data_IF_385891850564
#
_entry.id   IF_385891850564
#
_cell.length_a   1.000
_cell.length_b   1.000
_cell.length_c   1.000
_cell.angle_alpha   90.00
_cell.angle_beta   90.00
_cell.angle_gamma   90.00
#
_symmetry.space_group_name_H-M   'P 1'
#
loop_
_entity.id
_entity.type
_entity.pdbx_description
1 polymer ?
#
# COMPACT_ATOMS: atom_id res chain seq x y z
N UNK A 1 61.97 12.22 2.27
CA UNK A 1 60.45 12.19 2.85
C UNK A 1 60.07 13.25 4.19
N UNK A 2 60.36 14.48 4.53
CA UNK A 2 59.91 15.58 5.10
C UNK A 2 59.65 16.61 3.47
N UNK A 3 60.51 16.59 2.48
CA UNK A 3 60.46 17.67 1.92
C UNK A 3 59.36 16.92 0.44
N UNK A 4 59.23 15.63 0.48
CA UNK A 4 58.47 14.92 -0.56
C UNK A 4 57.25 15.34 -0.43
N UNK A 5 56.74 15.12 1.33
CA UNK A 5 55.37 15.57 1.58
C UNK A 5 55.26 16.82 1.53
N UNK A 6 55.75 18.14 1.79
CA UNK A 6 55.15 19.03 1.88
C UNK A 6 54.95 19.46 0.36
N UNK A 7 55.82 19.05 -0.80
CA UNK A 7 55.77 19.21 -2.13
C UNK A 7 54.38 18.57 -2.80
N UNK A 8 54.13 17.82 -2.29
CA UNK A 8 52.80 16.87 -2.74
C UNK A 8 51.41 17.41 -2.28
N UNK A 9 51.63 17.92 -0.82
CA UNK A 9 50.28 18.87 -0.13
C UNK A 9 50.41 20.30 -1.01
N UNK A 10 51.20 20.74 -1.77
CA UNK A 10 51.46 22.21 -2.20
C UNK A 10 50.70 21.76 -3.66
N UNK A 11 51.30 21.03 -4.18
CA UNK A 11 50.51 20.22 -5.57
C UNK A 11 49.40 20.13 -5.28
N UNK A 12 48.55 19.34 -4.57
CA UNK A 12 47.39 18.93 -4.18
C UNK A 12 46.59 20.45 -3.60
N UNK A 13 47.05 21.01 -3.13
CA UNK A 13 46.27 22.24 -2.80
C UNK A 13 45.98 23.16 -4.13
N UNK A 14 47.43 23.16 -4.90
CA UNK A 14 47.28 23.62 -6.15
C UNK A 14 46.35 23.47 -7.01
N UNK A 15 46.13 21.93 -7.51
CA UNK A 15 45.11 20.91 -7.78
C UNK A 15 43.83 21.88 -7.18
N UNK A 16 43.20 21.47 -6.08
CA UNK A 16 42.08 22.02 -5.76
C UNK A 16 41.45 23.33 -5.92
N UNK A 17 42.42 24.14 -5.99
CA UNK A 17 41.89 25.79 -6.31
C UNK A 17 41.57 25.55 -7.40
N UNK A 18 42.08 24.79 -8.09
CA UNK A 18 41.35 25.53 -10.06
C UNK A 18 39.88 24.63 -9.95
N UNK A 19 39.34 23.91 -8.95
CA UNK A 19 37.57 23.72 -8.93
C UNK A 19 36.81 25.33 -9.18
N UNK A 20 35.83 25.11 -9.81
CA UNK A 20 35.09 26.45 -10.03
C UNK A 20 34.25 26.32 -8.55
N UNK A 21 33.90 27.98 -8.74
CA UNK A 21 32.96 27.97 -7.34
C UNK A 21 31.75 27.89 -7.90
N UNK A 22 30.82 26.95 -6.64
CA UNK A 22 28.93 26.70 -6.76
C UNK A 22 28.73 27.72 -8.30
N UNK A 23 28.71 28.87 -7.54
CA UNK A 23 28.06 29.94 -8.67
C UNK A 23 28.18 30.13 -10.04
N UNK A 24 29.59 29.95 -10.79
CA UNK A 24 30.53 29.31 -11.75
C UNK A 24 29.31 28.15 -12.74
N UNK A 25 29.39 27.13 -11.72
CA UNK A 25 28.98 26.22 -12.31
C UNK A 25 27.72 26.25 -12.64
N UNK A 26 26.49 27.20 -11.48
CA UNK A 26 24.83 27.03 -11.80
C UNK A 26 24.66 27.83 -13.00
N UNK A 27 25.87 28.65 -13.32
CA UNK A 27 25.74 29.58 -14.41
C UNK A 27 26.11 28.92 -15.72
N UNK A 28 26.42 27.92 -15.86
CA UNK A 28 26.26 26.90 -17.14
C UNK A 28 24.61 26.69 -17.74
N UNK A 29 24.92 27.29 -18.97
CA UNK A 29 23.64 26.99 -19.64
C UNK A 29 22.78 25.35 -19.64
N UNK A 30 23.64 24.27 -19.79
CA UNK A 30 22.84 23.24 -19.57
C UNK A 30 22.44 23.08 -18.39
N UNK A 31 22.45 23.37 -17.17
CA UNK A 31 21.71 23.47 -15.98
C UNK A 31 20.51 24.25 -15.65
N UNK A 32 20.36 25.09 -16.83
CA UNK A 32 19.31 26.29 -16.82
C UNK A 32 17.76 25.45 -16.67
N UNK A 33 17.12 23.88 -17.41
CA UNK A 33 16.12 23.62 -17.50
C UNK A 33 16.20 22.78 -15.75
N UNK A 34 17.33 22.50 -15.16
CA UNK A 34 17.07 21.61 -14.07
C UNK A 34 17.50 22.72 -12.90
N UNK A 35 17.38 23.84 -12.91
CA UNK A 35 17.34 25.21 -12.12
C UNK A 35 15.71 25.06 -12.42
N UNK A 36 15.23 25.06 -13.51
CA UNK A 36 13.82 25.76 -13.94
C UNK A 36 12.67 24.59 -13.10
N UNK A 37 12.81 23.08 -13.41
CA UNK A 37 12.26 21.76 -12.97
C UNK A 37 12.42 21.76 -11.41
N UNK A 38 14.11 21.85 -10.50
CA UNK A 38 13.86 21.77 -9.01
C UNK A 38 14.22 22.58 -8.22
N UNK A 39 14.00 24.17 -8.94
CA UNK A 39 15.10 25.05 -8.39
C UNK A 39 16.35 24.92 -7.99
N UNK A 40 16.83 26.58 -7.78
CA UNK A 40 18.27 26.94 -7.79
C UNK A 40 18.69 26.15 -6.48
N UNK A 41 17.95 26.66 -5.46
CA UNK A 41 18.72 25.61 -4.25
C UNK A 41 18.94 24.27 -3.82
N UNK A 42 17.77 23.80 -4.75
CA UNK A 42 18.04 21.90 -4.85
C UNK A 42 19.46 21.98 -5.61
N UNK A 43 19.59 22.69 -6.17
CA UNK A 43 21.04 22.67 -7.34
C UNK A 43 22.22 22.85 -6.53
N UNK A 44 21.93 24.20 -6.05
CA UNK A 44 23.21 24.77 -5.30
C UNK A 44 23.79 23.37 -4.46
N UNK A 45 22.71 23.11 -3.58
CA UNK A 45 23.47 21.63 -2.66
C UNK A 45 23.54 20.68 -3.61
N UNK A 46 23.36 20.04 -4.35
CA UNK A 46 23.92 19.12 -5.56
C UNK A 46 25.37 19.57 -5.97
N UNK A 47 25.60 20.32 -6.36
CA UNK A 47 26.94 21.02 -6.66
C UNK A 47 27.73 20.99 -6.16
N UNK A 48 27.44 21.66 -5.01
CA UNK A 48 28.25 21.44 -3.34
C UNK A 48 28.63 20.08 -3.40
N UNK A 49 27.31 18.84 -3.09
CA UNK A 49 27.83 17.59 -2.83
C UNK A 49 28.77 17.27 -4.25
N UNK A 50 28.74 17.29 -5.23
CA UNK A 50 29.71 16.94 -6.22
C UNK A 50 30.97 17.51 -6.30
N UNK A 51 31.58 18.66 -5.65
CA UNK A 51 32.35 19.19 -5.98
C UNK A 51 33.10 18.58 -4.30
N UNK A 52 32.08 18.26 -3.44
CA UNK A 52 33.23 17.75 -2.02
C UNK A 52 33.35 16.37 -2.63
N UNK A 53 32.37 15.51 -3.31
CA UNK A 53 33.09 14.25 -4.33
C UNK A 53 33.87 14.30 -5.13
N UNK A 54 34.28 15.30 -5.57
CA UNK A 54 35.17 15.53 -7.19
C UNK A 54 36.48 16.04 -5.53
N UNK A 55 36.68 16.81 -4.53
CA UNK A 55 37.74 17.06 -3.84
C UNK A 55 38.25 15.60 -2.78
N UNK A 56 37.17 14.63 -2.41
CA UNK A 56 37.64 13.51 -2.00
C UNK A 56 38.08 13.08 -3.07
N UNK A 57 38.03 12.38 -4.23
CA UNK A 57 38.42 11.87 -5.60
C UNK A 57 39.88 12.43 -5.72
N UNK A 58 39.97 13.37 -5.99
CA UNK A 58 41.20 14.44 -6.21
C UNK A 58 42.56 13.97 -5.18
N UNK A 59 42.36 13.95 -3.91
CA UNK A 59 43.19 13.38 -2.92
C UNK A 59 43.65 12.18 -3.44
N UNK A 60 42.97 11.10 -4.08
CA UNK A 60 43.46 9.65 -4.15
C UNK A 60 44.06 9.59 -5.81
N UNK A 61 42.96 10.35 -6.36
CA UNK A 61 43.52 9.76 -7.98
C UNK A 61 44.22 11.36 -8.87
N UNK A 62 44.74 12.45 -8.09
CA UNK A 62 45.19 13.71 -8.26
C UNK A 62 44.47 14.34 -9.62
N UNK A 63 42.86 14.00 -9.64
CA UNK A 63 42.35 14.31 -11.53
C UNK A 63 41.50 15.11 -10.39
N UNK A 64 41.29 15.97 -11.35
CA UNK A 64 39.69 16.92 -11.41
C UNK A 64 38.97 16.77 -12.44
N UNK A 65 37.48 16.80 -12.27
CA UNK A 65 36.60 16.65 -13.36
C UNK A 65 36.48 17.79 -14.45
N UNK A 66 36.18 17.45 -15.57
CA UNK A 66 36.42 18.43 -16.79
C UNK A 66 35.19 19.13 -16.14
N UNK A 67 34.52 20.37 -17.12
CA UNK A 67 33.34 21.26 -17.02
C UNK A 67 32.36 19.95 -17.47
N UNK A 68 32.07 19.23 -18.70
CA UNK A 68 31.16 18.46 -18.69
C UNK A 68 30.98 17.55 -17.74
N UNK A 69 32.68 16.79 -17.34
CA UNK A 69 32.01 15.92 -16.40
C UNK A 69 31.35 16.10 -14.80
N UNK A 70 31.13 17.57 -14.77
CA UNK A 70 30.85 17.76 -13.42
C UNK A 70 29.20 18.08 -14.07
N UNK A 71 28.69 18.42 -15.31
CA UNK A 71 27.63 18.55 -15.45
C UNK A 71 26.91 16.94 -16.24
N UNK A 72 27.46 16.16 -15.89
CA UNK A 72 26.77 14.77 -16.46
C UNK A 72 26.46 14.45 -14.61
N UNK A 73 27.57 14.19 -14.33
CA UNK A 73 27.28 13.82 -12.51
C UNK A 73 26.26 14.98 -11.84
N UNK A 74 25.89 16.22 -12.19
CA UNK A 74 25.24 16.91 -11.17
C UNK A 74 23.66 16.01 -11.94
N UNK A 75 23.79 15.90 -13.57
CA UNK A 75 22.76 15.52 -14.04
C UNK A 75 22.16 13.90 -13.52
N UNK A 76 23.14 12.91 -13.46
CA UNK A 76 22.99 11.74 -12.78
C UNK A 76 22.67 11.57 -11.65
N UNK A 77 23.08 12.69 -10.85
CA UNK A 77 22.49 12.82 -9.03
C UNK A 77 21.70 13.33 -8.87
N UNK A 78 20.88 14.27 -10.10
CA UNK A 78 19.00 14.59 -10.25
C UNK A 78 18.72 13.40 -10.48
N UNK A 79 18.82 12.91 -11.55
CA UNK A 79 17.86 11.83 -12.19
C UNK A 79 17.96 10.44 -11.25
N UNK A 80 18.95 10.19 -10.50
CA UNK A 80 18.86 9.62 -8.97
C UNK A 80 18.22 9.87 -7.50
N UNK A 81 17.80 10.87 -7.18
CA UNK A 81 17.33 11.97 -6.32
C UNK A 81 15.89 11.82 -7.08
N UNK A 82 15.36 12.35 -8.67
CA UNK A 82 14.39 12.08 -8.85
C UNK A 82 13.74 10.73 -8.64
N UNK A 83 14.45 9.71 -9.07
CA UNK A 83 13.63 8.30 -8.46
C UNK A 83 13.05 8.10 -7.38
N UNK A 84 13.76 8.81 -6.19
CA UNK A 84 13.38 8.52 -4.94
C UNK A 84 11.86 9.65 -4.62
N UNK A 85 11.71 10.04 -5.47
CA UNK A 85 10.36 10.81 -5.84
C UNK A 85 9.22 10.20 -5.72
N UNK A 86 8.31 10.02 -5.09
CA UNK A 86 6.67 9.51 -5.34
C UNK A 86 5.96 9.89 -6.70
N UNK A 87 6.44 8.77 -7.46
CA UNK A 87 5.66 8.95 -8.78
C UNK A 87 4.45 7.53 -8.92
N UNK A 88 4.20 7.90 -10.52
CA UNK A 88 3.19 7.29 -10.86
C UNK A 88 4.04 5.93 -11.75
N UNK A 89 3.69 4.89 -11.47
CA UNK A 89 4.56 3.01 -11.80
C UNK A 89 3.36 2.57 -12.21
N UNK A 90 3.96 1.76 -13.76
CA UNK A 90 2.90 0.65 -14.04
C UNK A 90 3.23 -0.75 -13.41
N UNK A 91 2.15 -1.15 -12.60
CA UNK A 91 2.45 -2.14 -12.23
C UNK A 91 1.91 -3.84 -12.87
N UNK A 92 2.61 -4.21 -14.07
CA UNK A 92 2.76 -5.50 -14.53
C UNK A 92 3.25 -6.61 -13.74
N UNK A 93 3.01 -6.85 -12.55
CA UNK A 93 3.87 -7.79 -11.54
C UNK A 93 2.95 -8.92 -11.20
N UNK A 94 1.27 -8.50 -12.04
CA UNK A 94 0.15 -9.29 -11.43
C UNK A 94 -0.17 -9.35 -9.65
N UNK A 95 0.45 -8.58 -9.08
CA UNK A 95 0.40 -8.64 -7.77
C UNK A 95 -1.01 -7.49 -7.66
N UNK A 96 -2.60 -7.78 -7.44
CA UNK A 96 -3.83 -6.94 -6.98
C UNK A 96 -3.09 -5.73 -6.00
N UNK A 97 -3.08 -6.34 -5.00
CA UNK A 97 -3.06 -5.57 -4.01
C UNK A 97 -1.58 -5.17 -3.76
N UNK A 98 -0.85 -4.63 -4.38
CA UNK A 98 0.74 -4.64 -4.05
C UNK A 98 0.99 -3.69 -3.01
N UNK A 99 1.37 -4.55 -1.72
CA UNK A 99 1.71 -3.27 -0.46
C UNK A 99 3.00 -2.17 -0.90
N UNK A 100 3.74 -2.60 -1.73
CA UNK A 100 5.22 -1.79 -1.81
C UNK A 100 4.92 -0.54 -3.05
N UNK A 101 3.28 -0.72 -3.88
CA UNK A 101 3.22 -0.02 -4.86
C UNK A 101 1.98 0.67 -4.46
N UNK A 102 1.07 0.95 -3.18
CA UNK A 102 0.39 1.79 -2.34
C UNK A 102 -1.28 0.82 -2.56
N UNK A 103 -1.10 -0.50 -2.50
CA UNK A 103 -2.60 -1.21 -2.46
C UNK A 103 -3.44 -0.98 -3.52
N UNK A 104 -4.08 -0.36 -2.62
CA UNK A 104 -5.81 -0.44 -3.36
C UNK A 104 -5.73 0.96 -4.69
N UNK A 105 -5.33 0.51 -5.95
CA UNK A 105 -5.74 2.11 -6.90
C UNK A 105 -6.78 2.78 -6.70
N UNK A 106 -7.50 3.94 -7.18
CA UNK A 106 -8.85 4.27 -6.50
C UNK A 106 -9.20 4.69 -8.25
N UNK A 107 -8.09 4.82 -9.07
CA UNK A 107 -8.77 4.88 -10.55
C UNK A 107 -9.21 6.86 -11.15
N UNK A 108 -9.33 6.81 -12.58
CA UNK A 108 -9.47 7.96 -13.14
C UNK A 108 -11.05 8.67 -12.86
N UNK A 109 -11.82 7.62 -12.45
CA UNK A 109 -13.47 7.98 -12.46
C UNK A 109 -13.59 8.67 -11.54
N UNK A 110 -13.04 7.85 -10.30
CA UNK A 110 -13.00 8.26 -8.61
C UNK A 110 -12.70 9.15 -9.11
N UNK A 111 -11.13 9.67 -9.18
CA UNK A 111 -10.35 10.82 -9.10
C UNK A 111 -10.94 12.28 -9.70
N UNK A 112 -11.63 12.01 -10.74
CA UNK A 112 -12.08 12.92 -11.35
C UNK A 112 -13.73 13.19 -10.55
N UNK A 113 -14.78 12.34 -9.87
CA UNK A 113 -15.70 12.62 -9.40
C UNK A 113 -15.36 13.35 -7.82
N UNK A 114 -14.55 13.27 -6.82
CA UNK A 114 -13.80 13.64 -5.86
C UNK A 114 -13.03 15.41 -6.19
N UNK A 115 -12.27 15.11 -7.48
CA UNK A 115 -11.64 16.00 -7.76
C UNK A 115 -12.45 17.81 -7.18
N UNK A 116 -13.93 17.54 -7.87
CA UNK A 116 -14.42 19.02 -7.36
C UNK A 116 -14.66 19.16 -5.52
N UNK A 117 -14.60 18.36 -5.05
CA UNK A 117 -14.87 18.56 -3.44
C UNK A 117 -13.78 18.75 -2.45
N UNK A 118 -12.48 18.29 -3.36
CA UNK A 118 -11.10 18.21 -2.79
C UNK A 118 -10.54 20.34 -3.44
N UNK A 119 -10.77 20.44 -3.95
CA UNK A 119 -10.87 21.37 -4.78
C UNK A 119 -10.54 22.76 -3.88
N UNK A 120 -12.14 22.82 -3.14
CA UNK A 120 -12.56 24.03 -2.52
C UNK A 120 -12.56 23.42 -0.99
N UNK A 121 -13.41 24.55 0.09
CA UNK A 121 -14.26 23.99 0.95
C UNK A 121 -15.23 23.20 1.37
N UNK A 122 -15.45 22.72 1.98
CA UNK A 122 -16.65 21.27 1.94
C UNK A 122 -17.27 21.56 3.61
N UNK A 123 -18.37 20.58 3.64
CA UNK A 123 -19.00 21.01 4.73
C UNK A 123 -18.44 20.09 5.88
N UNK A 124 -17.62 19.38 5.79
CA UNK A 124 -16.26 18.61 6.08
C UNK A 124 -16.72 18.54 7.78
N UNK A 125 -17.02 19.64 8.75
CA UNK A 125 -17.90 19.45 9.93
C UNK A 125 -18.58 20.70 9.84
N UNK A 126 -19.23 20.92 9.20
CA UNK A 126 -20.34 21.83 8.63
C UNK A 126 -21.99 21.14 8.76
N UNK A 127 -23.28 22.06 9.49
CA UNK A 127 -24.10 21.35 9.41
C UNK A 127 -24.56 22.01 8.18
N UNK A 128 -25.51 22.40 6.88
CA UNK A 128 -25.79 23.11 6.32
C UNK A 128 -27.28 23.50 6.51
N UNK A 129 -28.05 22.15 7.12
CA UNK A 129 -29.23 22.75 8.00
C UNK A 129 -29.42 23.66 9.22
N UNK A 130 -28.62 23.54 9.90
CA UNK A 130 -28.14 24.02 10.90
C UNK A 130 -27.61 25.55 11.34
N UNK A 131 -26.64 25.61 10.00
CA UNK A 131 -25.98 26.82 9.95
C UNK A 131 -24.53 27.22 11.03
N UNK A 132 -24.48 25.39 11.47
CA UNK A 132 -23.38 25.11 12.93
C UNK A 132 -22.52 24.18 12.58
N UNK A 133 -21.61 24.14 14.00
CA UNK A 133 -20.46 22.89 13.86
C UNK A 133 -21.44 21.31 13.78
N UNK A 134 -21.32 20.77 12.74
CA UNK A 134 -21.16 19.51 12.63
C UNK A 134 -20.10 18.64 13.22
N UNK A 135 -20.74 17.05 12.97
CA UNK A 135 -19.62 16.12 13.24
C UNK A 135 -18.59 15.78 11.69
N UNK A 136 -17.43 15.19 11.99
CA UNK A 136 -16.61 14.90 10.86
C UNK A 136 -17.10 13.65 10.41
N UNK A 137 -17.03 13.36 9.34
CA UNK A 137 -17.67 12.16 8.80
C UNK A 137 -18.82 11.36 9.04
N UNK A 138 -20.02 12.36 9.43
CA UNK A 138 -21.22 11.86 9.72
C UNK A 138 -21.90 10.93 8.45
N UNK A 139 -21.65 11.40 7.33
CA UNK A 139 -22.04 11.12 5.81
C UNK A 139 -21.47 9.46 5.90
N UNK A 140 -20.15 9.72 5.80
CA UNK A 140 -19.46 8.43 5.14
C UNK A 140 -19.95 7.40 6.72
N UNK A 141 -19.74 7.60 7.73
CA UNK A 141 -20.21 6.54 8.89
C UNK A 141 -21.57 6.21 8.74
N UNK A 142 -22.50 6.91 8.10
CA UNK A 142 -24.29 6.43 8.11
C UNK A 142 -23.91 5.34 6.67
N UNK A 143 -22.94 5.87 5.47
CA UNK A 143 -22.87 5.02 4.37
C UNK A 143 -22.26 3.41 4.68
N UNK A 144 -21.42 3.28 5.70
CA UNK A 144 -20.57 2.12 6.23
C UNK A 144 -21.58 1.23 7.35
N UNK A 145 -22.58 2.27 7.87
CA UNK A 145 -23.60 1.32 8.68
C UNK A 145 -24.69 0.54 7.83
N UNK A 146 -24.80 1.63 6.90
CA UNK A 146 -25.54 1.12 5.81
C UNK A 146 -25.22 -0.63 4.97
N UNK A 147 -23.98 -0.31 4.43
CA UNK A 147 -23.36 -1.08 3.87
C UNK A 147 -22.88 -2.32 4.76
N UNK A 148 -22.84 -2.40 6.26
CA UNK A 148 -21.98 -3.14 7.13
C UNK A 148 -23.40 -3.98 7.90
N UNK A 149 -24.16 -3.05 7.63
CA UNK A 149 -25.73 -3.25 8.60
C UNK A 149 -24.95 -3.62 10.09
N UNK A 150 -24.03 -2.26 10.80
CA UNK A 150 -23.91 -2.21 11.91
C UNK A 150 -25.02 -1.18 12.63
N UNK A 151 -25.44 -0.85 13.92
CA UNK A 151 -25.71 0.12 14.24
C UNK A 151 -24.89 1.29 14.36
N UNK A 152 -23.39 1.31 14.33
CA UNK A 152 -22.60 2.43 14.36
C UNK A 152 -21.60 2.01 13.52
N UNK A 153 -20.87 3.46 12.61
CA UNK A 153 -19.56 2.97 12.27
C UNK A 153 -18.96 4.39 12.53
N UNK A 154 -17.26 4.43 12.90
CA UNK A 154 -16.42 5.01 12.82
C UNK A 154 -15.37 5.13 11.87
N UNK A 155 -14.73 6.36 11.89
CA UNK A 155 -13.61 5.87 10.69
C UNK A 155 -12.15 6.58 11.56
N UNK A 156 -11.27 6.29 11.05
CA UNK A 156 -9.65 6.91 11.89
C UNK A 156 -8.65 6.27 10.75
N UNK A 157 -7.47 6.74 10.87
CA UNK A 157 -6.13 7.23 10.03
C UNK A 157 -6.56 5.94 9.77
N UNK A 158 -5.84 4.59 10.11
CA UNK A 158 -6.03 3.22 9.78
C UNK A 158 -6.39 2.12 10.43
N UNK A 159 -6.29 0.79 10.32
CA UNK A 159 -6.92 -0.48 10.52
C UNK A 159 -6.14 -0.50 12.18
N UNK A 160 -4.76 0.11 12.23
CA UNK A 160 -3.59 -0.40 13.25
C UNK A 160 -3.87 0.41 14.17
N UNK A 161 -4.50 1.89 14.12
CA UNK A 161 -4.99 3.08 14.93
C UNK A 161 -6.69 2.30 15.58
N UNK A 162 -6.93 1.60 14.50
CA UNK A 162 -8.60 1.25 14.87
C UNK A 162 -8.44 0.68 15.66
N UNK A 163 -7.70 -0.42 16.20
CA UNK A 163 -7.26 -2.12 16.82
C UNK A 163 -6.80 -1.29 18.42
N UNK A 164 -5.59 -0.66 18.13
CA UNK A 164 -5.21 0.34 19.27
C UNK A 164 -6.14 0.91 19.94
N UNK A 165 -7.03 1.69 19.35
CA UNK A 165 -8.10 2.78 20.20
C UNK A 165 -9.03 1.39 20.81
N UNK A 166 -9.76 0.29 20.24
CA UNK A 166 -10.64 -0.40 20.63
C UNK A 166 -10.18 -0.87 21.97
N UNK A 167 -8.84 -1.48 21.96
CA UNK A 167 -8.32 -2.02 23.21
C UNK A 167 -7.92 -1.39 23.70
N UNK A 168 -7.42 -0.09 24.03
CA UNK A 168 -7.11 1.15 24.95
C UNK A 168 -8.78 1.84 25.38
N UNK A 169 -9.41 1.39 24.55
CA UNK A 169 -10.74 2.04 25.11
C UNK A 169 -11.59 1.45 26.24
N UNK A 170 -11.56 0.25 25.81
CA UNK A 170 -12.10 -1.41 26.22
C UNK A 170 -11.45 -1.99 26.88
N UNK A 171 -10.08 -2.15 27.06
CA UNK A 171 -9.57 -3.15 27.81
C UNK A 171 -7.95 -2.79 28.71
N UNK A 172 -7.93 -1.07 28.87
CA UNK A 172 -6.76 -0.60 29.48
C UNK A 172 -6.70 -1.18 30.94
N UNK A 173 -5.30 -1.28 31.11
CA UNK A 173 -5.65 -2.44 32.75
C UNK A 173 -6.49 -3.60 33.51
N UNK A 174 -6.71 -4.30 31.54
CA UNK A 174 -7.53 -5.23 31.98
C UNK A 174 -7.10 -6.05 30.78
N UNK A 175 -7.50 -7.74 30.76
CA UNK A 175 -6.82 -8.75 29.89
C UNK A 175 -8.07 -8.81 28.74
N UNK A 176 -6.85 -9.45 27.65
CA UNK A 176 -7.62 -9.27 26.31
C UNK A 176 -7.27 -10.95 25.90
N UNK A 177 -8.35 -11.71 26.35
CA UNK A 177 -8.08 -13.27 25.42
C UNK A 177 -8.11 -13.17 24.03
N UNK A 178 -7.25 -14.00 23.28
CA UNK A 178 -7.12 -13.88 22.10
C UNK A 178 -6.16 -15.41 21.79
N UNK A 179 -6.13 -15.75 20.78
CA UNK A 179 -5.66 -17.44 20.33
C UNK A 179 -4.24 -16.98 19.87
N UNK A 180 -3.43 -17.98 20.41
CA UNK A 180 -2.08 -17.78 20.38
C UNK A 180 -1.88 -17.65 18.49
N UNK A 181 -2.07 -18.82 17.73
CA UNK A 181 -2.35 -18.71 16.38
C UNK A 181 -2.45 -17.74 15.80
N UNK A 182 -3.77 -16.35 16.42
CA UNK A 182 -4.15 -15.32 15.76
C UNK A 182 -3.02 -13.57 16.81
N UNK A 183 -1.62 -13.80 16.85
CA UNK A 183 -0.91 -13.22 17.08
C UNK A 183 0.20 -13.37 15.75
N UNK A 184 -0.81 -12.14 14.83
CA UNK A 184 0.13 -11.90 13.48
C UNK A 184 1.38 -11.10 13.66
N UNK A 185 2.08 -11.01 12.94
CA UNK A 185 2.65 -9.99 12.31
C UNK A 185 2.52 -9.51 10.77
N UNK A 186 1.99 -8.24 10.80
CA UNK A 186 0.94 -7.60 9.39
C UNK A 186 2.33 -6.66 8.66
N UNK A 187 2.85 -7.01 7.37
CA UNK A 187 3.53 -5.98 6.65
C UNK A 187 5.02 -6.14 7.49
N UNK A 188 5.24 -4.63 7.57
CA UNK A 188 6.84 -4.12 7.77
C UNK A 188 7.21 -4.28 8.66
N UNK A 189 6.21 -4.68 10.28
CA UNK A 189 6.31 -4.46 11.59
C UNK A 189 5.11 -4.28 12.17
N UNK A 190 3.96 -3.95 11.84
CA UNK A 190 2.68 -4.20 12.59
C UNK A 190 2.54 -6.05 13.85
N UNK A 191 2.76 -5.67 14.69
CA UNK A 191 2.64 -7.06 15.78
C UNK A 191 1.50 -6.90 16.24
N UNK A 192 0.34 -8.05 16.51
CA UNK A 192 -0.61 -7.67 17.79
C UNK A 192 -0.62 -8.01 18.87
N UNK A 193 0.57 -8.19 19.41
CA UNK A 193 0.79 -8.84 20.64
C UNK A 193 1.82 -7.11 21.03
N UNK A 194 2.28 -6.69 20.38
CA UNK A 194 3.09 -5.19 20.80
C UNK A 194 2.12 -4.28 20.34
N UNK A 195 1.23 -4.80 20.04
CA UNK A 195 -0.32 -3.49 19.88
C UNK A 195 -1.23 -3.34 21.14
N UNK A 196 -1.47 -4.25 21.40
CA UNK A 196 -2.35 -4.93 22.29
C UNK A 196 -1.49 -4.36 24.13
N UNK A 197 -0.06 -4.75 24.01
CA UNK A 197 0.61 -4.33 25.22
C UNK A 197 1.10 -2.38 24.87
N UNK A 198 1.15 -1.67 23.78
CA UNK A 198 0.93 -0.34 24.14
C UNK A 198 -0.31 0.20 23.98
N UNK A 199 -1.58 -0.48 24.00
CA UNK A 199 -2.94 0.03 24.59
C UNK A 199 -2.78 0.02 25.95
N UNK A 200 -2.13 -0.71 26.67
CA UNK A 200 -2.07 -0.48 28.23
C UNK A 200 -3.46 -1.92 28.51
N UNK A 201 -3.47 -2.66 27.23
CA UNK A 201 -4.05 -4.13 27.79
C UNK A 201 -3.10 -5.24 28.44
N UNK A 202 -3.83 -5.74 28.83
CA UNK A 202 -2.64 -7.04 28.98
C UNK A 202 -2.87 -8.22 28.13
N UNK A 203 -2.17 -9.01 27.31
CA UNK A 203 -2.14 -10.12 26.85
C UNK A 203 -2.73 -11.39 27.76
N UNK A 204 -3.29 -11.88 26.98
CA UNK A 204 -3.70 -13.42 27.63
C UNK A 204 -3.61 -14.05 26.62
N UNK A 205 -3.05 -14.53 26.16
CA UNK A 205 -3.02 -15.80 24.97
C UNK A 205 -3.80 -17.07 25.44
N UNK A 206 -4.50 -17.85 24.41
CA UNK A 206 -5.11 -19.45 24.88
C UNK A 206 -4.71 -19.89 23.69
N UNK A 207 -4.78 -21.38 23.88
CA UNK A 207 -5.29 -22.54 23.01
C UNK A 207 -3.36 -22.72 22.39
N UNK A 208 -3.08 -23.12 21.12
CA UNK A 208 -1.77 -23.14 20.46
C UNK A 208 -1.84 -22.87 19.24
N UNK A 209 -0.47 -22.91 18.23
CA UNK A 209 -0.50 -21.99 17.34
C UNK A 209 -1.58 -22.63 16.17
N UNK A 210 -1.41 -23.92 16.01
CA UNK A 210 -2.51 -24.27 15.18
C UNK A 210 -4.13 -25.01 15.57
N UNK A 211 -4.13 -25.26 16.39
CA UNK A 211 -5.24 -25.56 17.57
C UNK A 211 -5.63 -24.53 18.51
N UNK A 212 -6.81 -24.10 18.59
CA UNK A 212 -7.95 -23.31 20.01
C UNK A 212 -8.63 -23.82 19.71
N UNK A 213 -9.32 -24.26 20.78
CA UNK A 213 -10.52 -24.78 21.05
C UNK A 213 -11.75 -23.58 21.76
N UNK A 214 -13.03 -23.61 22.33
CA UNK A 214 -14.33 -22.13 22.77
C UNK A 214 -13.22 -22.51 24.89
N UNK A 215 -13.07 -23.99 24.79
CA UNK A 215 -12.84 -24.26 25.73
C UNK A 215 -11.82 -23.43 26.67
N UNK A 216 -10.29 -23.65 25.59
CA UNK A 216 -9.55 -22.37 26.16
C UNK A 216 -9.56 -21.23 26.39
N UNK A 217 -10.27 -20.65 25.24
CA UNK A 217 -10.62 -19.46 25.63
C UNK A 217 -11.83 -19.39 27.00
N UNK A 218 -12.72 -20.23 27.56
CA UNK A 218 -13.43 -20.31 28.96
C UNK A 218 -12.80 -20.34 30.42
N UNK A 219 -11.62 -21.35 29.97
CA UNK A 219 -10.66 -21.51 31.17
C UNK A 219 -10.05 -20.11 31.52
N UNK A 220 -9.65 -18.95 30.61
CA UNK A 220 -9.02 -18.15 30.62
C UNK A 220 -9.39 -16.67 31.31
N UNK A 221 -10.85 -16.96 31.22
CA UNK A 221 -11.86 -15.78 32.08
C UNK A 221 -11.85 -15.67 33.37
N UNK A 222 -11.48 -14.35 33.87
CA UNK A 222 -11.33 -14.39 35.23
C UNK A 222 -12.21 -12.80 35.10
N UNK A 223 -12.29 -12.08 36.08
CA UNK A 223 -12.47 -11.23 36.87
C UNK A 223 -11.72 -9.67 35.77
N UNK A 224 -10.82 -9.60 35.54
CA UNK A 224 -10.31 -8.70 34.71
C UNK A 224 -10.30 -9.05 33.34
N UNK A 225 -10.93 -9.92 32.98
CA UNK A 225 -11.06 -10.01 31.48
C UNK A 225 -11.62 -9.09 31.28
N UNK A 226 -11.42 -8.38 29.85
CA UNK A 226 -12.44 -7.53 29.06
C UNK A 226 -12.55 -7.16 27.54
N UNK A 227 -12.20 -8.01 27.15
CA UNK A 227 -12.18 -8.55 25.47
C UNK A 227 -11.99 -9.87 25.17
N UNK A 228 -13.16 -10.72 24.32
CA UNK A 228 -12.54 -11.64 23.59
C UNK A 228 -12.28 -11.24 22.07
N UNK A 229 -10.98 -11.25 21.95
CA UNK A 229 -10.38 -10.27 20.52
C UNK A 229 -10.40 -12.05 19.31
N UNK A 230 -10.81 -12.09 18.21
CA UNK A 230 -10.35 -12.90 17.44
C UNK A 230 -9.33 -11.76 16.02
N UNK A 231 -8.73 -12.27 15.54
CA UNK A 231 -7.70 -12.11 14.88
C UNK A 231 -7.69 -12.50 13.53
N UNK A 232 -8.09 -11.88 12.23
CA UNK A 232 -8.31 -12.77 10.85
C UNK A 232 -6.20 -12.99 10.48
N UNK A 233 -6.33 -14.18 9.79
CA UNK A 233 -5.14 -14.10 9.30
C UNK A 233 -5.08 -13.91 7.65
N UNK A 234 -5.05 -12.46 7.65
CA UNK A 234 -4.98 -12.12 6.39
C UNK A 234 -3.77 -11.97 5.49
N UNK A 235 -2.54 -12.18 6.00
CA UNK A 235 -1.37 -12.67 5.12
C UNK A 235 -0.47 -13.66 5.01
N UNK A 236 -0.95 -14.80 5.92
CA UNK A 236 -0.06 -15.76 6.06
C UNK A 236 -1.54 -17.35 6.19
N UNK A 237 -1.20 -18.30 5.73
CA UNK A 237 -2.35 -19.70 6.08
C UNK A 237 -1.35 -20.63 6.95
N UNK A 238 -2.26 -21.49 7.70
CA UNK A 238 -1.61 -22.78 8.14
C UNK A 238 -2.67 -23.97 7.54
N UNK A 239 -2.10 -24.93 7.17
CA UNK A 239 -2.28 -26.09 7.18
C UNK A 239 -1.56 -27.20 7.67
N UNK A 240 -2.71 -28.29 7.58
CA UNK A 240 -2.50 -29.56 8.25
C UNK A 240 -3.75 -29.90 9.92
N UNK A 241 -3.24 -29.89 10.81
CA UNK A 241 -3.94 -29.80 11.90
C UNK A 241 -4.16 -28.91 12.63
N UNK A 242 -5.30 -27.69 11.89
CA UNK A 242 -5.56 -26.45 12.19
C UNK A 242 -7.47 -26.75 12.55
N UNK A 243 -7.33 -25.76 13.85
CA UNK A 243 -8.61 -25.43 14.50
C UNK A 243 -8.39 -24.21 14.43
N UNK A 244 -9.92 -23.46 14.83
CA UNK A 244 -9.61 -22.39 14.62
C UNK A 244 -11.75 -21.68 15.50
N UNK A 245 -11.81 -20.96 16.62
CA UNK A 245 -12.74 -20.50 17.25
C UNK A 245 -13.59 -20.22 16.37
N UNK A 246 -14.56 -20.27 16.27
CA UNK A 246 -15.97 -19.70 14.99
C UNK A 246 -16.00 -18.59 15.87
N UNK A 247 -16.75 -16.81 15.47
CA UNK A 247 -16.81 -15.64 15.90
C UNK A 247 -18.49 -16.22 16.81
N UNK A 248 -19.24 -16.99 16.11
CA UNK A 248 -20.80 -17.55 16.52
C UNK A 248 -20.62 -18.03 17.98
N UNK A 249 -19.21 -18.78 18.00
CA UNK A 249 -18.96 -19.61 19.38
C UNK A 249 -18.25 -18.29 20.45
N UNK A 250 -17.57 -17.35 20.16
CA UNK A 250 -16.99 -16.40 20.86
C UNK A 250 -18.21 -15.52 21.43
N UNK A 251 -19.19 -15.38 20.51
CA UNK A 251 -20.33 -14.40 20.65
C UNK A 251 -21.27 -15.60 22.29
N UNK A 252 -21.70 -16.73 22.14
CA UNK A 252 -22.22 -17.64 23.15
C UNK A 252 -21.14 -17.08 24.55
N UNK A 253 -20.15 -17.43 23.87
CA UNK A 253 -19.08 -16.93 25.21
C UNK A 253 -19.41 -16.19 25.91
N UNK A 254 -19.54 -14.72 25.14
CA UNK A 254 -19.25 -13.10 25.14
C UNK A 254 -20.42 -13.30 26.06
N UNK A 255 -21.52 -13.81 25.54
CA UNK A 255 -22.89 -13.60 26.28
C UNK A 255 -22.77 -14.16 27.54
N UNK A 256 -22.57 -15.40 27.77
CA UNK A 256 -22.76 -16.02 29.47
C UNK A 256 -21.87 -14.79 30.27
N UNK A 257 -20.85 -14.63 29.45
CA UNK A 257 -19.95 -13.93 30.66
C UNK A 257 -19.91 -12.35 30.83
N UNK A 258 -21.09 -11.87 29.76
CA UNK A 258 -20.80 -10.16 29.64
C UNK A 258 -19.42 -9.65 29.17
N UNK A 259 -18.71 -10.27 27.99
CA UNK A 259 -17.67 -9.49 27.25
C UNK A 259 -17.81 -9.60 25.92
N UNK A 260 -17.32 -7.97 25.14
CA UNK A 260 -17.81 -8.18 23.98
C UNK A 260 -16.63 -8.76 23.26
N UNK A 261 -17.33 -8.93 22.37
CA UNK A 261 -15.97 -9.79 21.00
C UNK A 261 -15.91 -9.00 19.73
N UNK A 262 -14.72 -8.28 19.73
CA UNK A 262 -13.83 -8.16 19.33
C UNK A 262 -13.23 -8.66 17.84
N UNK A 263 -13.40 -8.17 16.36
CA UNK A 263 -12.95 -8.99 15.41
C UNK A 263 -12.27 -8.25 14.40
N UNK A 264 -11.02 -7.92 14.32
CA UNK A 264 -10.27 -7.81 13.74
C UNK A 264 -10.45 -8.28 12.46
N UNK A 265 -10.76 -8.08 11.20
CA UNK A 265 -10.88 -8.48 10.11
C UNK A 265 -9.98 -8.07 9.41
N UNK A 266 -9.05 -6.77 9.15
CA UNK A 266 -8.39 -6.78 8.38
C UNK A 266 -8.55 -6.36 6.56
N UNK A 267 -8.55 -7.50 6.37
CA UNK A 267 -9.12 -7.45 4.53
C UNK A 267 -10.30 -6.29 4.34
N UNK A 268 -11.45 -6.10 4.92
CA UNK A 268 -12.40 -4.82 4.64
C UNK A 268 -13.18 -5.61 3.80
N UNK A 269 -12.98 -7.05 3.52
CA UNK A 269 -13.98 -7.51 2.07
C UNK A 269 -15.36 -6.89 2.35
N UNK A 270 -16.31 -6.57 0.99
CA UNK A 270 -17.42 -6.49 1.27
C UNK A 270 -18.23 -7.24 0.33
N UNK A 271 -17.77 -7.99 -0.50
CA UNK A 271 -18.13 -8.69 -1.81
C UNK A 271 -17.97 -10.21 -1.43
N UNK A 272 -18.71 -11.43 -1.62
CA UNK A 272 -17.96 -12.72 -1.40
C UNK A 272 -17.10 -12.80 -2.60
N UNK A 273 -15.60 -13.39 -2.03
CA UNK A 273 -14.68 -13.39 -3.28
C UNK A 273 -14.85 -15.06 -4.01
N UNK A 274 -15.81 -16.18 -3.26
CA UNK A 274 -15.97 -17.20 -3.75
C UNK A 274 -16.68 -16.77 -5.47
N UNK A 275 -17.92 -15.85 -5.74
CA UNK A 275 -18.51 -15.51 -6.90
C UNK A 275 -17.05 -14.95 -8.25
N UNK A 276 -16.06 -14.98 -7.48
CA UNK A 276 -14.63 -14.77 -8.47
C UNK A 276 -13.66 -15.68 -8.50
N UNK A 277 -14.22 -16.86 -7.85
CA UNK A 277 -13.15 -17.82 -8.20
C UNK A 277 -12.32 -17.82 -6.98
N UNK A 278 -12.57 -17.31 -5.86
CA UNK A 278 -10.98 -17.07 -5.31
C UNK A 278 -11.94 -18.14 -3.50
N UNK A 279 -10.88 -18.23 -2.53
CA UNK A 279 -11.78 -18.93 -1.49
C UNK A 279 -11.94 -17.85 -0.79
N UNK A 280 -12.81 -18.52 -0.05
CA UNK A 280 -13.83 -17.71 1.25
C UNK A 280 -13.05 -16.58 2.17
N UNK A 281 -12.91 -15.66 1.77
CA UNK A 281 -13.00 -14.19 3.06
C UNK A 281 -13.83 -14.12 3.41
N UNK A 282 -14.20 -13.73 5.06
CA UNK A 282 -15.00 -13.51 5.92
C UNK A 282 -15.61 -11.88 5.28
N UNK A 283 -17.12 -11.48 5.27
CA UNK A 283 -17.28 -10.79 5.22
C UNK A 283 -17.63 -9.75 6.19
N UNK A 284 -17.36 -7.96 5.94
CA UNK A 284 -17.89 -7.51 7.24
C UNK A 284 -19.26 -7.59 7.74
N UNK A 285 -20.05 -7.91 6.65
CA UNK A 285 -21.50 -8.28 7.03
C UNK A 285 -21.42 -9.80 7.30
N UNK A 286 -20.70 -10.94 7.48
CA UNK A 286 -20.82 -12.04 8.18
C UNK A 286 -20.51 -11.60 9.46
N UNK A 287 -19.58 -10.93 9.18
CA UNK A 287 -18.24 -11.07 10.86
C UNK A 287 -19.83 -10.44 12.05
N UNK A 288 -20.54 -9.27 11.29
CA UNK A 288 -21.47 -8.89 12.24
C UNK A 288 -22.62 -9.67 12.13
N UNK A 289 -23.25 -10.32 11.18
CA UNK A 289 -24.16 -11.55 11.45
C UNK A 289 -24.14 -12.44 12.40
N UNK A 290 -22.47 -12.99 12.23
CA UNK A 290 -21.97 -13.75 13.28
C UNK A 290 -22.02 -13.63 14.35
N UNK A 291 -22.33 -12.18 15.01
CA UNK A 291 -22.17 -11.93 16.52
C UNK A 291 -21.33 -11.04 16.87
N UNK A 292 -20.27 -10.86 16.04
CA UNK A 292 -19.17 -9.59 16.83
C UNK A 292 -19.93 -8.33 16.92
N UNK A 293 -19.33 -8.13 18.61
CA UNK A 293 -19.89 -6.64 18.71
C UNK A 293 -19.22 -5.37 18.10
N UNK A 294 -18.01 -5.85 17.59
CA UNK A 294 -17.19 -4.84 16.98
C UNK A 294 -16.19 -5.72 15.80
N UNK A 295 -16.17 -5.22 14.76
CA UNK A 295 -15.06 -5.63 13.67
C UNK A 295 -14.34 -4.00 13.69
N UNK A 296 -13.18 -4.20 13.05
CA UNK A 296 -12.56 -3.61 12.36
C UNK A 296 -11.51 -3.99 11.15
N UNK A 297 -11.40 -3.09 10.49
CA UNK A 297 -10.65 -3.40 9.14
C UNK A 297 -10.27 -2.25 8.05
N UNK A 298 -9.11 -2.33 7.60
CA UNK A 298 -8.61 -1.42 6.21
C UNK A 298 -9.53 -1.19 4.95
N UNK A 299 -9.00 0.03 4.83
CA UNK A 299 -10.58 0.77 4.00
C UNK A 299 -9.39 0.75 2.19
N UNK A 300 -8.06 0.21 2.57
CA UNK A 300 -6.97 0.28 0.94
C UNK A 300 -6.64 -1.18 0.94
N UNK A 301 -7.47 -2.10 1.19
CA UNK A 301 -7.31 -3.75 0.98
C UNK A 301 -8.73 -3.66 0.28
N UNK A 302 -9.27 -4.45 1.18
CA UNK A 302 -10.54 -5.72 -0.94
C UNK A 302 -11.38 -4.35 -0.15
N UNK A 303 -11.85 -3.44 0.37
CA UNK A 303 -13.08 -2.03 0.17
C UNK A 303 -12.39 -1.61 -1.20
N UNK A 304 -11.03 -1.27 -1.19
CA UNK A 304 -10.76 -0.91 -2.58
C UNK A 304 -10.62 0.98 -2.28
N UNK A 305 -10.45 1.24 -1.41
CA UNK A 305 -10.64 2.45 -1.33
C UNK A 305 -8.75 3.64 -0.87
N UNK A 306 -8.78 4.74 -0.42
CA UNK A 306 -7.64 4.79 0.53
C UNK A 306 -7.25 4.54 1.74
N UNK A 307 -5.79 5.03 2.35
CA UNK A 307 -5.92 4.41 3.81
C UNK A 307 -6.99 4.64 4.58
N UNK A 308 -7.52 4.09 5.58
CA UNK A 308 -8.39 4.51 6.79
C UNK A 308 -8.73 2.86 7.40
N UNK A 309 -9.06 3.25 8.66
CA UNK A 309 -9.46 2.37 9.11
C UNK A 309 -11.00 1.93 9.68
N UNK A 310 -11.69 1.20 9.59
CA UNK A 310 -13.16 1.55 10.21
C UNK A 310 -13.10 0.75 11.44
N UNK A 311 -13.94 1.17 12.15
CA UNK A 311 -14.93 0.40 13.47
C UNK A 311 -16.32 0.72 12.97
N UNK A 312 -17.05 -0.80 12.75
CA UNK A 312 -18.38 -0.85 13.34
C UNK A 312 -18.86 -1.68 13.97
N UNK A 313 -19.93 -1.60 14.02
CA UNK A 313 -20.55 -2.85 15.81
C UNK A 313 -21.65 -2.05 16.03
N UNK A 314 -21.99 -2.24 17.55
CA UNK A 314 -22.62 -2.29 18.48
C UNK A 314 -22.44 -0.80 19.01
N UNK A 315 -23.75 0.15 19.64
CA UNK A 315 -23.43 0.89 19.57
C UNK A 315 -22.90 1.82 20.89
N UNK A 316 -23.25 1.07 21.58
CA UNK A 316 -22.61 1.06 23.13
C UNK A 316 -21.33 0.99 23.09
N UNK A 317 -20.66 0.50 22.58
CA UNK A 317 -18.96 0.40 22.20
C UNK A 317 -18.58 1.42 21.83
N UNK A 318 -19.14 1.93 20.57
CA UNK A 318 -18.47 3.09 19.47
C UNK A 318 -18.77 4.27 20.24
N UNK A 319 -20.02 4.49 20.41
CA UNK A 319 -20.10 5.69 21.85
C UNK A 319 -18.99 5.92 22.41
N UNK A 320 -18.53 4.72 23.36
CA UNK A 320 -17.41 4.91 23.92
C UNK A 320 -15.88 5.09 23.47
N UNK A 321 -16.15 4.86 22.51
CA UNK A 321 -14.66 4.87 21.27
C UNK A 321 -14.49 6.38 21.16
N UNK A 322 -15.95 6.91 20.62
CA UNK A 322 -15.76 8.16 20.50
C UNK A 322 -15.65 8.91 20.95
N UNK A 323 -16.13 9.01 21.90
CA UNK A 323 -15.49 9.98 23.58
C UNK A 323 -13.93 10.15 23.52
N UNK A 324 -13.30 8.79 23.72
CA UNK A 324 -12.02 8.95 23.83
C UNK A 324 -11.34 9.99 23.45
N UNK A 325 -10.16 10.08 23.88
CA UNK A 325 -9.21 11.21 23.76
C UNK A 325 -8.44 11.27 22.70
N UNK A 326 -8.18 9.93 22.32
CA UNK A 326 -7.08 9.30 20.96
C UNK A 326 -7.56 9.49 20.24
N UNK A 327 -9.16 9.36 19.85
CA UNK A 327 -10.27 8.89 19.07
C UNK A 327 -9.97 10.32 17.59
N UNK A 328 -9.15 11.53 18.73
CA UNK A 328 -9.03 13.21 17.76
C UNK A 328 -7.46 12.96 17.40
N UNK A 329 -6.56 11.94 17.83
CA UNK A 329 -5.03 12.10 17.52
C UNK A 329 -5.16 10.91 16.44
N UNK A 330 -6.27 10.07 16.51
CA UNK A 330 -6.21 9.08 14.86
C UNK A 330 -7.02 9.79 14.37
N UNK A 331 -7.57 11.05 14.15
CA UNK A 331 -8.63 11.36 13.47
C UNK A 331 -8.55 11.58 11.80
N UNK A 332 -9.11 10.61 11.08
CA UNK A 332 -9.05 10.70 10.04
C UNK A 332 -9.43 12.23 9.32
N UNK A 333 -8.53 12.30 7.85
CA UNK A 333 -8.02 13.81 6.80
C UNK A 333 -9.27 13.68 5.83
N UNK A 334 -9.58 14.81 5.59
CA UNK A 334 -10.54 15.23 4.17
C UNK A 334 -10.59 14.58 2.84
N UNK A 335 -9.14 14.12 2.58
CA UNK A 335 -8.78 13.39 1.14
C UNK A 335 -9.82 11.78 1.59
N UNK A 336 -8.94 11.64 2.72
CA UNK A 336 -9.93 9.85 2.88
C UNK A 336 -11.35 9.88 3.18
N UNK A 337 -11.94 10.71 3.87
CA UNK A 337 -13.14 10.53 4.14
C UNK A 337 -14.04 11.25 2.29
N UNK A 338 -13.81 12.15 1.85
CA UNK A 338 -14.09 12.54 0.93
C UNK A 338 -14.18 11.00 -0.85
N UNK A 339 -13.28 10.73 -0.38
CA UNK A 339 -13.00 9.56 -1.31
C UNK A 339 -13.93 7.89 -0.65
N UNK A 340 -13.91 8.13 0.32
CA UNK A 340 -14.68 6.72 1.26
C UNK A 340 -15.86 6.77 0.85
N UNK A 341 -16.68 7.66 0.60
CA UNK A 341 -17.68 8.58 0.39
C UNK A 341 -18.51 7.44 -1.18
N UNK A 342 -17.17 8.25 -1.83
CA UNK A 342 -17.76 7.59 -3.31
C UNK A 342 -17.69 6.33 -3.17
N UNK A 343 -16.28 5.64 -2.61
CA UNK A 343 -16.28 4.30 -2.56
C UNK A 343 -17.91 3.03 -2.39
N UNK A 344 -18.14 4.09 -1.08
CA UNK A 344 -19.11 3.32 -0.08
C UNK A 344 -20.24 3.76 -1.19
N UNK A 345 -20.90 4.38 -1.66
CA UNK A 345 -21.73 5.38 -2.62
C UNK A 345 -21.47 4.33 -4.18
N UNK A 346 -20.55 3.50 -4.83
CA UNK A 346 -20.41 2.70 -5.54
C UNK A 346 -20.57 1.06 -4.85
N UNK A 347 -20.39 0.47 -3.83
CA UNK A 347 -21.15 -0.56 -3.54
C UNK A 347 -22.37 -0.46 -3.11
N UNK A 348 -23.07 0.59 -2.53
CA UNK A 348 -24.40 0.89 -2.35
C UNK A 348 -25.36 0.85 -3.46
N UNK A 349 -24.76 0.96 -4.83
CA UNK A 349 -26.11 1.36 -5.74
C UNK A 349 -25.32 -0.13 -7.12
N UNK A 350 -24.52 -0.97 -6.57
CA UNK A 350 -24.13 -2.43 -7.20
C UNK A 350 -23.43 -2.34 -8.39
N UNK A 351 -22.52 -0.81 -8.11
CA UNK A 351 -21.68 -0.47 -9.17
C UNK A 351 -19.93 -0.79 -8.39
N UNK A 352 -19.64 -1.25 -7.45
CA UNK A 352 -18.43 -1.70 -6.82
C UNK A 352 -17.46 -2.74 -8.21
N UNK A 353 -17.75 -3.69 -8.56
CA UNK A 353 -17.16 -4.66 -10.37
C UNK A 353 -16.89 -3.43 -10.51
N UNK A 354 -17.45 -2.33 -11.15
CA UNK A 354 -17.50 -1.90 -12.45
C UNK A 354 -16.88 -0.89 -12.45
N UNK A 355 -16.94 0.35 -11.22
CA UNK A 355 -16.40 1.37 -10.68
C UNK A 355 -14.63 0.96 -9.65
N UNK A 356 -14.83 0.56 -9.33
CA UNK A 356 -13.34 0.08 -7.53
C UNK A 356 -12.42 -0.61 -8.91
N UNK A 357 -11.35 -0.06 -9.15
CA UNK A 357 -10.41 -0.70 -9.95
C UNK A 357 -9.75 -2.34 -9.25
N UNK A 358 -9.94 -2.20 -7.78
CA UNK A 358 -9.45 -3.62 -7.80
C UNK A 358 -10.32 -4.66 -7.95
N UNK A 359 -11.63 -4.78 -7.74
CA UNK A 359 -12.65 -5.21 -8.42
C UNK A 359 -13.16 -5.64 -9.91
N UNK A 360 -12.32 -4.24 -10.35
CA UNK A 360 -12.28 -4.44 -11.92
C UNK A 360 -11.50 -5.51 -12.97
N UNK A 361 -9.85 -5.71 -11.44
CA UNK A 361 -9.09 -6.14 -12.02
C UNK A 361 -9.04 -7.91 -11.74
N UNK A 362 -10.26 -7.74 -10.25
CA UNK A 362 -9.89 -9.12 -9.63
C UNK A 362 -11.21 -9.98 -10.87
N UNK A 363 -12.34 -9.21 -11.31
CA UNK A 363 -13.69 -9.90 -11.89
C UNK A 363 -13.37 -9.89 -13.39
N UNK A 364 -12.07 -9.35 -14.10
CA UNK A 364 -11.84 -9.48 -15.09
C UNK A 364 -11.98 -10.98 -16.15
N UNK A 365 -12.93 -11.42 -17.09
CA UNK A 365 -12.98 -12.67 -17.85
C UNK A 365 -11.12 -12.66 -18.17
N UNK A 366 -11.06 -14.10 -18.31
CA UNK A 366 -9.61 -14.39 -18.74
C UNK A 366 -9.64 -13.98 -20.09
N UNK A 367 -11.04 -14.52 -21.11
CA UNK A 367 -10.59 -14.36 -22.47
C UNK A 367 -10.41 -12.30 -22.78
N UNK A 368 -10.92 -12.00 -22.35
CA UNK A 368 -10.10 -10.40 -22.24
C UNK A 368 -8.62 -10.19 -22.00
N UNK A 369 -8.36 -10.97 -21.13
CA UNK A 369 -6.85 -11.02 -20.62
C UNK A 369 -5.95 -11.72 -21.74
N UNK A 370 -6.71 -12.46 -22.48
CA UNK A 370 -5.87 -13.34 -23.43
C UNK A 370 -5.94 -12.80 -24.70
N UNK A 371 -7.13 -12.57 -25.25
CA UNK A 371 -6.94 -11.25 -26.45
C UNK A 371 -6.60 -10.48 -26.19
N UNK A 372 -5.92 -9.54 -24.93
CA UNK A 372 -5.13 -8.32 -24.59
C UNK A 372 -3.85 -8.77 -24.83
N UNK A 373 -3.66 -9.95 -24.20
CA UNK A 373 -1.83 -10.64 -24.04
C UNK A 373 -1.33 -10.61 -25.51
N UNK A 374 -2.34 -11.38 -26.83
CA UNK A 374 -2.13 -11.94 -27.57
C UNK A 374 -1.92 -10.14 -28.79
N UNK A 375 -2.78 -9.40 -28.24
CA UNK A 375 -2.62 -8.04 -28.88
C UNK A 375 -1.20 -7.69 -29.30
N UNK A 376 -0.77 -7.52 -27.21
CA UNK A 376 0.52 -6.64 -27.15
C UNK A 376 1.47 -7.81 -28.08
N UNK A 377 1.72 -8.78 -27.50
CA UNK A 377 2.53 -10.07 -28.18
C UNK A 377 2.52 -9.39 -29.50
N UNK A 378 1.60 -9.51 -30.55
CA UNK A 378 1.49 -9.17 -31.89
C UNK A 378 2.09 -8.24 -32.41
N UNK A 379 1.90 -7.04 -31.21
CA UNK A 379 2.64 -5.63 -31.82
C UNK A 379 3.96 -5.61 -31.27
N UNK A 380 4.55 -6.60 -30.20
CA UNK A 380 5.98 -6.56 -29.92
C UNK A 380 6.59 -7.15 -31.37
N UNK A 381 6.04 -8.40 -31.45
CA UNK A 381 6.81 -8.92 -32.74
C UNK A 381 6.82 -8.46 -33.71
N UNK A 382 5.89 -7.15 -34.41
CA UNK A 382 6.43 -6.22 -35.40
C UNK A 382 6.94 -5.74 -35.60
N UNK A 383 7.82 -5.38 -34.02
CA UNK A 383 9.14 -5.05 -33.51
C UNK A 383 10.16 -5.25 -33.87
N UNK A 384 9.88 -6.66 -34.25
CA UNK A 384 11.40 -6.95 -33.92
C UNK A 384 11.83 -7.69 -32.48
N UNK A 385 10.44 -7.83 -31.61
CA UNK A 385 10.92 -8.14 -30.36
C UNK A 385 10.41 -9.61 -30.18
N UNK A 386 11.04 -10.86 -29.67
CA UNK A 386 10.37 -11.90 -29.08
C UNK A 386 9.62 -11.53 -28.23
N UNK A 387 8.18 -11.65 -28.41
CA UNK A 387 7.32 -12.24 -27.23
C UNK A 387 6.01 -13.17 -27.23
N UNK A 388 5.77 -13.91 -26.02
CA UNK A 388 4.83 -14.83 -26.40
C UNK A 388 3.75 -14.93 -25.16
N UNK A 389 2.48 -15.08 -25.37
CA UNK A 389 1.70 -15.35 -24.07
C UNK A 389 1.56 -16.22 -23.69
N UNK A 390 1.65 -16.45 -22.82
CA UNK A 390 1.79 -18.13 -21.50
C UNK A 390 0.84 -17.78 -20.33
N UNK A 391 -0.06 -18.74 -19.85
CA UNK A 391 -0.83 -19.19 -18.59
C UNK A 391 0.01 -19.15 -17.91
N UNK A 392 -0.79 -18.61 -16.66
CA UNK A 392 -0.19 -18.02 -15.48
C UNK A 392 -0.82 -17.72 -14.20
N UNK A 393 -0.95 -16.75 -13.72
CA UNK A 393 -1.53 -16.73 -11.90
C UNK A 393 -1.34 -15.56 -11.59
N UNK A 394 -2.28 -14.30 -11.67
CA UNK A 394 -2.01 -12.92 -10.64
C UNK A 394 -2.36 -13.50 -9.11
N UNK A 395 -2.10 -13.04 -8.13
CA UNK A 395 -1.56 -13.01 -6.84
C UNK A 395 -2.77 -11.56 -6.70
N UNK A 396 -3.58 -12.30 -6.02
CA UNK A 396 -4.54 -11.09 -5.12
C UNK A 396 -3.52 -10.22 -4.30
N UNK A 397 -2.64 -10.51 -3.71
CA UNK A 397 -1.55 -9.68 -2.96
C UNK A 397 -1.51 -9.79 -1.36
N UNK A 398 -0.91 -8.74 -0.31
CA UNK A 398 -0.64 -9.57 0.77
C UNK A 398 -1.86 -8.55 1.61
N UNK A 399 -2.46 -9.03 3.06
CA UNK A 399 -3.29 -8.40 3.59
C UNK A 399 -4.93 -8.58 3.54
N UNK A 400 -5.06 -9.24 3.01
CA UNK A 400 -6.42 -9.69 2.48
C UNK A 400 -6.49 -11.66 2.21
N UNK A 401 -6.47 -11.78 1.37
CA UNK A 401 -6.42 -13.70 1.03
C UNK A 401 -4.52 -14.03 0.50
N UNK A 402 -4.23 -14.69 1.27
CA UNK A 402 -2.87 -15.28 1.43
C UNK A 402 -3.04 -16.12 0.32
N UNK A 403 -2.01 -16.08 -0.57
CA UNK A 403 -1.96 -17.56 -1.45
C UNK A 403 -2.40 -17.55 -2.52
N UNK A 404 -3.67 -16.92 -2.42
CA UNK A 404 -4.36 -16.90 -3.43
C UNK A 404 -4.34 -16.08 -4.59
N UNK A 405 -4.50 -17.01 -5.76
CA UNK A 405 -4.58 -16.39 -7.41
C UNK A 405 -5.16 -16.75 -7.93
N UNK A 406 -5.43 -15.98 -9.46
CA UNK A 406 -6.59 -15.99 -10.53
C UNK A 406 -5.92 -16.18 -11.92
N UNK A 407 -6.09 -17.19 -12.33
CA UNK A 407 -5.79 -17.83 -13.84
C UNK A 407 -5.69 -16.40 -14.83
N UNK A 408 -4.51 -16.18 -15.56
CA UNK A 408 -4.40 -14.81 -16.01
C UNK A 408 -3.31 -15.23 -17.45
N UNK A 409 -3.50 -14.73 -19.11
CA UNK A 409 -2.86 -14.90 -19.89
C UNK A 409 -1.19 -14.15 -19.54
N UNK A 410 0.26 -14.67 -19.64
CA UNK A 410 1.29 -13.55 -19.29
C UNK A 410 1.71 -13.08 -20.69
N UNK A 411 1.93 -12.50 -20.64
CA UNK A 411 2.78 -11.44 -21.60
C UNK A 411 4.65 -11.71 -21.71
N UNK A 412 5.17 -13.08 -22.29
CA UNK A 412 6.62 -13.49 -22.00
C UNK A 412 7.19 -12.58 -23.22
N UNK A 413 8.18 -12.07 -22.88
CA UNK A 413 8.86 -11.31 -23.69
C UNK A 413 10.88 -11.66 -23.29
N UNK A 414 11.23 -12.17 -24.13
CA UNK A 414 12.72 -12.08 -24.19
C UNK A 414 13.69 -11.23 -25.00
N UNK A 415 14.77 -10.39 -23.88
CA UNK A 415 15.26 -9.58 -23.94
C UNK A 415 16.61 -10.01 -24.67
N UNK A 416 17.26 -8.47 -25.37
CA UNK A 416 18.23 -9.34 -26.16
C UNK A 416 19.66 -9.11 -24.85
N UNK A 417 19.33 -8.88 -24.15
CA UNK A 417 20.71 -8.42 -22.87
C UNK A 417 19.90 -9.72 -21.91
N UNK A 418 20.50 -9.62 -21.03
CA UNK A 418 20.26 -10.40 -19.34
C UNK A 418 18.89 -9.88 -18.78
N UNK A 419 18.07 -10.42 -18.19
CA UNK A 419 16.89 -10.36 -18.26
C UNK A 419 16.33 -9.27 -17.18
N UNK A 420 17.83 -9.40 -16.17
CA UNK A 420 17.85 -8.47 -14.88
C UNK A 420 18.23 -7.05 -15.65
N UNK A 421 19.03 -6.48 -16.32
CA UNK A 421 19.72 -5.36 -16.93
C UNK A 421 18.20 -4.85 -17.81
N UNK A 422 17.56 -5.59 -18.56
CA UNK A 422 16.21 -5.16 -19.05
C UNK A 422 15.03 -4.63 -17.69
N UNK A 423 15.31 -5.64 -16.65
CA UNK A 423 14.42 -5.42 -16.08
C UNK A 423 14.95 -3.86 -15.48
N UNK A 424 15.97 -3.50 -14.85
CA UNK A 424 16.15 -2.04 -14.45
C UNK A 424 16.04 -1.23 -15.17
N UNK A 425 16.47 -1.28 -16.44
CA UNK A 425 16.04 -0.61 -17.62
C UNK A 425 14.83 0.12 -17.61
N UNK A 426 13.96 -0.27 -17.54
CA UNK A 426 12.64 -0.54 -17.62
C UNK A 426 11.98 -0.07 -16.27
N UNK A 427 12.47 -0.09 -15.15
CA UNK A 427 11.84 1.11 -13.87
C UNK A 427 12.83 2.07 -14.19
N UNK A 428 13.93 1.91 -14.75
CA UNK A 428 14.44 3.89 -15.20
C UNK A 428 13.64 4.59 -16.11
N UNK A 429 12.72 3.91 -16.61
CA UNK A 429 11.88 5.07 -17.68
C UNK A 429 10.95 5.59 -17.03
N UNK A 430 10.71 6.98 -17.71
CA UNK A 430 9.69 7.30 -16.96
C UNK A 430 7.95 7.36 -17.93
N UNK A 431 6.88 7.13 -17.40
CA UNK A 431 7.08 6.24 -16.13
C UNK A 431 7.63 4.70 -15.99
N UNK A 432 7.82 3.82 -14.71
CA UNK A 432 8.59 3.15 -14.36
C UNK A 432 8.16 1.72 -14.95
N UNK A 433 8.27 0.78 -15.61
CA UNK A 433 7.52 -0.13 -15.90
C UNK A 433 7.68 -1.54 -14.74
N UNK A 434 6.80 -2.01 -14.31
CA UNK A 434 7.67 -3.28 -13.32
C UNK A 434 6.75 -4.48 -13.65
N UNK A 435 7.20 -5.55 -13.69
CA UNK A 435 7.22 -6.99 -14.18
C UNK A 435 7.87 -8.12 -13.29
N UNK A 436 7.12 -9.25 -13.80
CA UNK A 436 7.99 -10.43 -12.71
C UNK A 436 9.71 -10.80 -13.67
N UNK A 437 10.50 -11.97 -13.52
CA UNK A 437 11.53 -12.26 -14.10
C UNK A 437 11.57 -13.84 -13.75
N UNK A 438 11.85 -14.22 -14.98
CA UNK A 438 12.01 -15.75 -14.65
C UNK A 438 12.43 -16.42 -15.61
N UNK A 439 13.48 -16.97 -15.55
CA UNK A 439 15.14 -17.31 -16.10
C UNK A 439 15.64 -16.53 -17.26
N UNK A 440 15.21 -16.18 -18.73
CA UNK A 440 15.73 -15.64 -19.29
C UNK A 440 14.79 -14.78 -20.28
N UNK A 441 13.31 -14.87 -19.41
CA UNK A 441 12.19 -14.02 -19.48
C UNK A 441 12.06 -12.78 -18.76
N UNK A 442 11.13 -11.28 -18.90
CA UNK A 442 10.44 -10.57 -18.76
C UNK A 442 9.02 -10.61 -18.51
N UNK A 443 8.20 -10.99 -17.49
CA UNK A 443 6.51 -11.33 -17.58
C UNK A 443 6.05 -9.69 -17.50
N UNK A 444 5.27 -9.76 -18.14
CA UNK A 444 3.79 -8.55 -17.53
C UNK A 444 2.96 -9.77 -17.70
N UNK A 445 2.05 -8.92 -16.63
CA UNK A 445 0.44 -9.47 -16.21
C UNK A 445 -0.56 -8.47 -16.55
N UNK A 446 -0.90 -8.81 -17.80
CA UNK A 446 -1.95 -7.39 -18.29
C UNK A 446 -3.42 -7.00 -16.95
N UNK A 447 -3.43 -8.20 -16.35
CA UNK A 447 -4.82 -7.71 -15.54
C UNK A 447 -4.28 -6.31 -14.42
N UNK A 448 -3.20 -6.24 -14.16
CA UNK A 448 -2.79 -5.43 -13.08
C UNK A 448 -2.14 -3.90 -14.07
N UNK A 449 -2.57 -4.22 -15.28
CA UNK A 449 -2.29 -2.89 -16.33
C UNK A 449 -3.56 -2.12 -16.96
N UNK A 450 -3.73 -0.68 -16.81
CA UNK A 450 -4.81 -0.52 -17.17
C UNK A 450 -4.76 -0.43 -18.64
N UNK A 451 -6.02 -1.09 -19.35
CA UNK A 451 -5.58 -0.84 -20.80
C UNK A 451 -5.66 0.30 -21.41
N UNK A 452 -6.24 1.29 -21.01
CA UNK A 452 -4.89 2.75 -21.40
C UNK A 452 -4.25 3.13 -21.49
N UNK A 453 -3.02 1.99 -20.96
CA UNK A 453 -1.57 2.18 -21.07
C UNK A 453 -0.97 0.90 -21.78
N UNK A 454 -2.05 0.46 -22.81
CA UNK A 454 -1.28 -0.48 -23.78
C UNK A 454 -0.50 -0.16 -24.57
N UNK A 455 -0.56 1.20 -25.12
CA UNK A 455 -0.15 1.51 -26.09
C UNK A 455 1.84 2.06 -25.55
N UNK A 456 1.37 2.83 -24.34
CA UNK A 456 2.91 3.33 -23.32
C UNK A 456 3.39 1.94 -23.24
N UNK A 457 2.80 1.23 -22.63
CA UNK A 457 3.94 -0.20 -22.60
C UNK A 457 4.25 -0.76 -23.58
N UNK A 458 3.91 -0.97 -24.38
CA UNK A 458 4.31 -1.13 -25.94
C UNK A 458 5.57 -0.21 -26.33
N UNK A 459 5.20 0.95 -26.37
CA UNK A 459 6.20 2.39 -26.55
C UNK A 459 7.82 2.02 -25.55
N UNK A 460 7.59 1.73 -24.43
CA UNK A 460 8.58 1.76 -22.94
C UNK A 460 9.04 0.34 -23.07
N UNK A 461 8.97 -0.77 -23.50
CA UNK A 461 9.31 -1.89 -24.17
C UNK A 461 10.02 -1.89 -25.56
N UNK A 462 9.72 -1.19 -26.38
CA UNK A 462 10.29 -1.35 -27.49
C UNK A 462 11.36 0.23 -27.56
N UNK A 463 11.37 1.12 -26.61
CA UNK A 463 12.40 1.73 -26.74
C UNK A 463 13.26 1.31 -25.74
N UNK A 464 12.94 0.61 -24.97
CA UNK A 464 14.24 -0.44 -24.07
C UNK A 464 15.24 -0.96 -24.54
N UNK A 465 14.42 -2.21 -25.34
CA UNK A 465 14.95 -3.10 -25.82
C UNK A 465 15.76 -2.72 -27.19
N UNK A 466 15.37 -1.74 -28.00
CA UNK A 466 16.12 -1.01 -29.27
C UNK A 466 17.92 -0.22 -28.72
N UNK A 467 17.62 0.44 -27.31
CA UNK A 467 18.80 0.73 -26.50
C UNK A 467 19.71 -0.72 -26.39
N UNK A 468 19.02 -1.63 -26.07
CA UNK A 468 19.95 -2.76 -25.30
C UNK A 468 20.14 -3.67 -26.90
N UNK A 469 20.40 -3.49 -27.54
CA UNK A 469 20.73 -4.19 -28.97
C UNK A 469 21.78 -3.54 -29.57
#
# INVERSE_FOLDING_TARGET
MKNDRDTNNKKLNLLLSKIPSVEIILQNKALKPLIQKHSRKILTQTVRKIISEEKKNARKNYRLYSAQERINKIKEFLEKENRTFLQGVINGSGVILHTNLGRAPLGKEMLAAVQTYLQGYTNLEYDLAEGSRGKRGEIVEKLLCALSHSEKSLVVNNNAGAIFLILNTLAKNKEVIVSRGELVQIGGGFRIPEILEQSGAHLREVGTTNQTFIEDYEKAINNNTAVLLKVHQSNFLMNGFVHQVEVKELKKLGKRYNLPVVVDLGSGTFLNTEDFGLKHEPTVQESIRTGADIVSFSTDKLLGGPQGGVICGKEIYLKKILQHPLFRTLRVDKITLTILQEILLSYLKGEAVSKIPIWKMISCPLEKIAARSQSICQKLKKEDIPAFAKEGQTAIGGGSLPGQTLPTKLIMIKPSCPVEIFSEELRLFSPPLLGRKEKEFFILDPRCIDPSSDILVIKIITTVYSKMK
#
